data_IF_447531146272
#
_entry.id   IF_447531146272
#
_cell.length_a   1.000
_cell.length_b   1.000
_cell.length_c   1.000
_cell.angle_alpha   90.00
_cell.angle_beta   90.00
_cell.angle_gamma   90.00
#
_symmetry.space_group_name_H-M   'P 1'
#
loop_
_entity.id
_entity.type
_entity.pdbx_description
1 polymer ?
#
# COMPACT_ATOMS: atom_id res chain seq x y z
N UNK A 1 -5.40 0.41 25.16
CA UNK A 1 -4.68 0.01 26.04
C UNK A 1 -2.96 0.63 26.41
N UNK A 2 -3.17 1.10 27.49
CA UNK A 2 -1.66 1.74 27.77
C UNK A 2 -0.67 1.32 28.26
N UNK A 3 0.51 1.18 28.26
CA UNK A 3 1.43 0.26 28.82
C UNK A 3 1.58 0.78 30.57
N UNK A 4 1.96 -0.17 30.94
CA UNK A 4 2.15 -0.59 32.44
C UNK A 4 3.59 0.30 32.56
N UNK A 5 3.75 1.07 33.81
CA UNK A 5 4.74 1.91 34.73
C UNK A 5 5.98 1.65 33.58
N UNK A 6 6.14 0.04 33.84
CA UNK A 6 7.83 -0.85 33.84
C UNK A 6 7.63 -0.86 31.92
N UNK A 7 7.11 -0.42 31.23
CA UNK A 7 6.71 -0.98 30.18
C UNK A 7 7.34 0.36 29.36
N UNK A 8 7.82 0.37 27.87
CA UNK A 8 8.09 1.61 26.91
C UNK A 8 7.24 2.17 26.61
N UNK A 9 7.28 3.42 26.45
CA UNK A 9 6.21 4.56 26.43
C UNK A 9 6.75 5.55 24.95
N UNK A 10 7.48 5.18 24.41
CA UNK A 10 7.67 6.37 23.19
C UNK A 10 6.72 6.27 22.06
N UNK A 11 6.70 7.16 21.61
CA UNK A 11 5.92 7.85 20.20
C UNK A 11 6.42 6.75 18.84
N UNK A 12 7.81 6.30 18.76
CA UNK A 12 8.22 5.37 17.41
C UNK A 12 8.42 3.54 18.41
N UNK A 13 8.16 3.67 19.37
CA UNK A 13 8.59 2.12 20.08
C UNK A 13 7.81 2.42 21.11
N UNK A 14 6.52 1.33 21.36
CA UNK A 14 6.11 1.17 22.60
C UNK A 14 5.25 -0.90 22.72
N UNK A 15 5.14 -0.66 23.92
CA UNK A 15 4.64 -2.15 24.89
C UNK A 15 3.17 -2.00 24.92
N UNK A 16 2.57 -2.54 24.32
CA UNK A 16 0.65 -2.70 24.74
C UNK A 16 0.77 -3.65 26.27
N UNK A 17 0.07 -3.08 27.29
CA UNK A 17 -0.19 -3.57 28.91
C UNK A 17 -0.54 -5.64 28.79
N UNK A 18 -0.91 -6.18 27.79
CA UNK A 18 -1.00 -7.71 27.99
C UNK A 18 0.10 -7.76 27.61
N UNK A 19 1.32 -7.74 26.96
CA UNK A 19 2.48 -7.93 26.15
C UNK A 19 3.64 -8.16 27.51
N UNK A 20 4.19 -9.41 27.02
CA UNK A 20 4.54 -10.33 28.13
C UNK A 20 5.90 -9.35 28.01
N UNK A 21 6.84 -9.20 29.03
CA UNK A 21 8.59 -8.69 29.30
C UNK A 21 8.77 -9.29 27.85
N UNK A 22 9.67 -8.55 26.57
CA UNK A 22 10.87 -8.80 25.69
C UNK A 22 11.66 -8.06 25.38
N UNK A 23 13.09 -8.14 25.01
CA UNK A 23 13.77 -7.21 24.61
C UNK A 23 13.09 -6.58 23.30
N UNK A 24 12.44 -6.81 22.62
CA UNK A 24 11.85 -5.93 21.65
C UNK A 24 10.38 -5.22 21.81
N UNK A 25 10.12 -4.85 21.38
CA UNK A 25 8.88 -3.15 21.67
C UNK A 25 8.05 -4.18 21.41
N UNK A 26 6.27 -4.14 21.66
CA UNK A 26 5.63 -4.70 21.00
C UNK A 26 5.20 -3.95 19.05
N UNK A 27 5.31 -2.95 19.81
CA UNK A 27 4.87 -1.59 18.14
C UNK A 27 6.19 -0.99 17.98
N UNK A 28 6.97 -1.43 16.77
CA UNK A 28 8.02 -0.14 16.85
C UNK A 28 7.84 0.47 15.38
N UNK A 29 7.84 1.70 15.08
CA UNK A 29 7.44 2.55 13.74
C UNK A 29 9.02 3.52 13.19
N UNK A 30 9.08 2.94 11.93
CA UNK A 30 10.99 2.99 11.39
C UNK A 30 10.47 3.53 9.90
N UNK A 31 11.00 4.51 9.55
CA UNK A 31 11.52 5.10 8.21
C UNK A 31 11.69 3.88 7.58
N UNK A 32 11.56 3.74 6.91
CA UNK A 32 12.07 2.97 5.24
C UNK A 32 13.82 2.75 4.83
N UNK A 33 14.33 3.90 5.30
CA UNK A 33 15.58 4.27 5.25
C UNK A 33 16.74 4.00 6.58
N UNK A 34 15.56 3.61 7.52
CA UNK A 34 16.00 3.24 8.81
C UNK A 34 16.68 2.04 8.86
N UNK A 35 17.92 1.53 9.87
CA UNK A 35 18.35 0.52 10.61
C UNK A 35 17.21 -0.45 10.99
N UNK A 36 16.75 -1.51 10.39
CA UNK A 36 15.60 -2.21 11.00
C UNK A 36 16.34 -3.86 11.34
N UNK A 37 18.05 -4.11 10.36
CA UNK A 37 18.05 -5.59 10.94
C UNK A 37 18.48 -5.29 12.66
N UNK A 38 18.54 -7.00 12.80
CA UNK A 38 18.29 -7.22 14.52
C UNK A 38 16.82 -6.98 15.31
N UNK A 39 16.31 -6.45 14.39
CA UNK A 39 14.22 -6.47 14.70
C UNK A 39 14.20 -7.82 14.66
N UNK A 40 12.94 -8.11 15.40
CA UNK A 40 12.13 -9.45 15.51
C UNK A 40 10.84 -9.33 15.45
N UNK A 41 10.10 -9.38 14.06
CA UNK A 41 8.60 -9.07 14.16
C UNK A 41 7.63 -10.37 13.67
N UNK A 42 6.75 -10.45 14.52
CA UNK A 42 5.34 -11.30 13.80
C UNK A 42 4.80 -10.71 12.54
N UNK A 43 4.54 -9.27 12.28
CA UNK A 43 3.86 -8.68 11.34
C UNK A 43 4.83 -7.16 11.18
N UNK A 44 5.05 -7.05 9.82
CA UNK A 44 5.56 -6.10 9.33
C UNK A 44 4.55 -5.10 8.50
N UNK A 45 4.18 -4.45 8.71
CA UNK A 45 3.14 -3.00 7.74
C UNK A 45 4.50 -1.91 7.41
N UNK A 46 4.41 -2.33 6.01
CA UNK A 46 4.99 -1.47 4.93
C UNK A 46 4.12 -0.40 4.36
N UNK A 47 3.97 0.98 4.92
CA UNK A 47 2.61 1.77 4.89
C UNK A 47 2.87 2.80 4.10
N UNK A 48 2.85 3.30 2.79
CA UNK A 48 3.51 4.05 1.58
C UNK A 48 4.75 4.61 1.53
N UNK A 49 5.67 3.60 1.30
CA UNK A 49 6.97 3.23 1.27
C UNK A 49 7.48 3.78 0.30
N UNK A 50 6.51 3.80 -0.50
CA UNK A 50 6.50 4.55 -1.98
C UNK A 50 6.45 6.17 -2.11
N UNK A 51 7.01 6.42 -2.58
CA UNK A 51 6.55 8.41 -2.58
C UNK A 51 7.41 8.70 -4.21
N UNK A 52 6.83 9.64 -4.56
CA UNK A 52 7.20 10.33 -5.53
C UNK A 52 8.84 10.91 -5.51
N UNK A 53 9.08 11.47 -3.76
CA UNK A 53 10.59 11.60 -3.97
C UNK A 53 11.83 10.18 -4.06
N UNK A 54 10.82 9.22 -3.53
CA UNK A 54 12.08 7.42 -3.60
C UNK A 54 11.98 6.85 -5.28
N UNK A 55 11.33 7.54 -6.07
CA UNK A 55 10.92 6.58 -7.40
C UNK A 55 11.46 7.41 -8.36
N UNK A 56 11.78 8.85 -8.50
CA UNK A 56 12.32 9.17 -9.92
C UNK A 56 13.09 8.90 -10.56
N UNK A 57 14.50 7.61 -9.74
CA UNK A 57 15.37 7.64 -10.85
C UNK A 57 15.20 6.12 -11.04
N UNK A 58 15.84 4.89 -11.28
CA UNK A 58 15.95 3.74 -11.60
C UNK A 58 16.42 3.47 -10.19
N UNK A 59 17.62 4.08 -10.07
CA UNK A 59 18.57 4.01 -8.75
C UNK A 59 17.79 3.98 -7.64
N UNK A 60 16.74 5.17 -7.43
CA UNK A 60 16.11 5.23 -5.86
C UNK A 60 14.97 4.09 -6.07
N UNK A 61 14.53 3.41 -7.18
CA UNK A 61 13.31 2.07 -7.19
C UNK A 61 14.50 0.85 -6.89
N UNK A 62 15.64 1.17 -7.12
CA UNK A 62 16.40 -0.20 -6.79
C UNK A 62 17.05 -0.36 -5.06
N UNK A 63 17.82 0.93 -4.95
CA UNK A 63 17.82 0.75 -3.17
C UNK A 63 16.44 0.62 -2.19
N UNK A 64 15.44 1.35 -2.60
CA UNK A 64 13.63 1.15 -2.39
C UNK A 64 13.43 -0.65 -2.66
N UNK A 65 13.92 -1.07 -3.57
CA UNK A 65 13.66 -2.80 -3.69
C UNK A 65 14.77 -3.53 -2.78
N UNK A 66 15.78 -2.91 -2.66
CA UNK A 66 16.94 -3.83 -1.39
C UNK A 66 16.14 -3.52 -0.03
N UNK A 67 15.90 -2.18 0.36
CA UNK A 67 15.60 -2.03 1.74
C UNK A 67 14.39 -2.89 2.13
N UNK A 68 13.73 -3.47 1.14
CA UNK A 68 12.63 -4.03 1.50
C UNK A 68 12.69 -5.81 1.60
N UNK A 69 13.93 -5.77 0.71
CA UNK A 69 14.43 -7.61 1.06
C UNK A 69 14.63 -7.80 2.80
N UNK A 70 15.06 -6.78 3.75
CA UNK A 70 15.43 -6.33 4.66
C UNK A 70 13.92 -7.03 5.77
N UNK A 71 12.73 -6.77 5.18
CA UNK A 71 11.46 -7.06 6.21
C UNK A 71 11.52 -8.76 6.27
N UNK A 72 12.02 -9.50 5.12
CA UNK A 72 12.00 -11.28 5.11
C UNK A 72 13.14 -11.75 6.36
N UNK A 73 14.59 -10.87 6.64
CA UNK A 73 15.14 -11.01 7.41
C UNK A 73 15.01 -10.40 8.97
N UNK A 74 13.98 -9.72 8.87
CA UNK A 74 12.97 -9.59 10.48
C UNK A 74 12.09 -9.97 10.95
N UNK A 75 10.91 -10.76 9.70
CA UNK A 75 9.99 -11.67 10.28
C UNK A 75 10.09 -12.99 10.78
N UNK A 76 9.92 -13.70 11.97
CA UNK A 76 10.11 -14.88 12.44
C UNK A 76 9.28 -15.81 11.37
N UNK A 77 9.83 -16.68 11.55
CA UNK A 77 9.60 -18.10 10.31
C UNK A 77 8.30 -18.76 10.88
N UNK A 78 7.33 -19.14 10.05
CA UNK A 78 6.32 -20.00 9.69
C UNK A 78 4.96 -19.18 10.32
N UNK A 79 5.32 -18.27 11.00
CA UNK A 79 3.79 -17.76 11.65
C UNK A 79 3.59 -16.16 11.19
N UNK A 80 4.73 -15.60 10.64
CA UNK A 80 4.78 -14.25 10.25
C UNK A 80 4.49 -13.63 8.71
N UNK A 81 4.15 -12.20 9.14
CA UNK A 81 3.49 -11.83 7.83
C UNK A 81 3.64 -10.18 7.27
N UNK A 82 4.20 -10.35 6.51
CA UNK A 82 4.63 -8.94 5.80
C UNK A 82 3.48 -7.98 4.82
N UNK A 83 2.52 -6.99 5.29
CA UNK A 83 1.48 -6.34 4.20
C UNK A 83 2.05 -5.13 4.21
N UNK A 84 1.65 -4.78 2.59
CA UNK A 84 1.96 -3.44 1.95
C UNK A 84 1.29 -3.22 1.67
N UNK A 85 0.82 -1.95 2.09
CA UNK A 85 0.25 -0.89 2.03
C UNK A 85 0.71 0.44 1.47
N UNK A 86 -0.16 0.62 0.24
CA UNK A 86 0.16 1.93 -0.69
C UNK A 86 -0.57 2.38 -1.47
N UNK A 87 0.23 3.27 -2.79
CA UNK A 87 -0.74 3.56 -3.95
C UNK A 87 0.21 3.82 -5.05
N UNK A 88 0.22 3.34 -6.34
CA UNK A 88 1.55 2.69 -6.93
C UNK A 88 2.00 4.01 -7.50
N UNK A 89 3.09 4.46 -7.80
CA UNK A 89 3.11 6.08 -8.52
C UNK A 89 3.63 5.36 -9.85
N UNK A 90 3.84 4.59 -10.30
CA UNK A 90 4.10 4.28 -12.08
C UNK A 90 3.67 2.94 -11.91
N UNK A 91 4.03 2.88 -13.92
CA UNK A 91 4.22 1.36 -13.84
C UNK A 91 5.37 -0.01 -13.35
N UNK A 92 6.48 1.01 -13.28
CA UNK A 92 7.38 0.17 -12.34
C UNK A 92 7.50 0.42 -11.11
N UNK A 93 6.50 0.65 -10.18
CA UNK A 93 6.07 0.48 -8.56
C UNK A 93 6.86 -0.45 -8.27
N UNK A 94 7.13 -0.49 -6.90
CA UNK A 94 7.62 -1.57 -6.24
C UNK A 94 6.08 -2.59 -5.73
N UNK A 95 5.08 -1.87 -5.83
CA UNK A 95 4.08 -2.96 -5.25
C UNK A 95 3.55 -3.50 -6.54
N UNK A 96 3.68 -3.34 -7.80
CA UNK A 96 3.44 -3.86 -9.12
C UNK A 96 4.49 -4.99 -9.24
N UNK A 97 5.90 -5.41 -8.70
CA UNK A 97 6.73 -5.71 -8.42
C UNK A 97 6.58 -7.36 -7.86
N UNK A 98 5.69 -5.98 -6.29
CA UNK A 98 5.37 -7.91 -5.56
C UNK A 98 4.89 -9.13 -5.93
N UNK A 99 4.30 -8.74 -6.35
CA UNK A 99 3.18 -10.00 -7.28
C UNK A 99 4.11 -11.03 -8.10
N UNK A 100 5.55 -10.36 -8.33
CA UNK A 100 6.19 -11.77 -9.01
C UNK A 100 7.19 -12.23 -8.12
N UNK A 101 7.31 -11.38 -6.85
CA UNK A 101 7.69 -11.73 -5.68
C UNK A 101 6.42 -12.88 -4.59
N UNK A 102 5.70 -13.67 -5.29
CA UNK A 102 4.59 -14.26 -4.71
C UNK A 102 3.95 -13.41 -3.92
N UNK A 103 3.68 -12.33 -3.67
CA UNK A 103 2.53 -11.43 -2.74
C UNK A 103 1.74 -11.47 -3.64
N UNK A 104 0.02 -11.67 -2.55
CA UNK A 104 -0.95 -11.72 -3.32
C UNK A 104 -1.53 -10.11 -3.28
N UNK A 105 -1.71 -9.28 -4.58
CA UNK A 105 -2.39 -7.74 -3.91
C UNK A 105 -3.81 -7.96 -4.16
N UNK A 106 -4.01 -6.75 -3.84
CA UNK A 106 -5.76 -6.70 -3.75
C UNK A 106 -6.12 -5.05 -4.25
N UNK A 107 -6.25 -4.83 -5.10
CA UNK A 107 -6.67 -3.14 -5.87
C UNK A 107 -8.20 -3.06 -4.91
N UNK A 108 -7.92 -1.75 -4.27
CA UNK A 108 -9.10 -1.25 -3.72
C UNK A 108 -9.70 0.12 -3.97
N UNK A 109 -10.36 0.47 -5.09
CA UNK A 109 -10.69 1.63 -5.91
C UNK A 109 -11.67 1.99 -5.78
N UNK A 110 -11.37 3.48 -5.46
CA UNK A 110 -13.03 4.70 -5.27
C UNK A 110 -13.68 4.39 -6.00
N UNK A 111 -13.89 3.96 -7.28
CA UNK A 111 -15.37 4.01 -8.13
C UNK A 111 -15.52 2.23 -8.86
N UNK A 112 -16.31 1.93 -8.81
CA UNK A 112 -16.58 0.41 -9.40
C UNK A 112 -15.68 0.88 -10.81
N UNK A 113 -15.14 -0.51 -11.09
CA UNK A 113 -14.04 -0.08 -12.43
C UNK A 113 -15.12 -0.59 -13.64
N UNK A 114 -14.95 0.03 -14.56
CA UNK A 114 -15.07 -0.47 -16.15
C UNK A 114 -14.77 -1.34 -15.99
N UNK A 115 -15.60 -2.51 -17.41
CA UNK A 115 -15.61 -3.41 -17.93
C UNK A 115 -14.10 -4.45 -18.07
N UNK A 116 -13.10 -2.49 -18.90
CA UNK A 116 -11.95 -2.87 -19.38
C UNK A 116 -10.88 -3.22 -18.23
N UNK A 117 -11.71 -1.96 -16.95
CA UNK A 117 -10.09 -2.01 -16.05
C UNK A 117 -10.53 -3.34 -14.98
N UNK A 118 -11.66 -3.85 -15.22
CA UNK A 118 -12.08 -5.28 -14.13
C UNK A 118 -10.82 -6.01 -14.80
N UNK A 119 -10.95 -6.68 -16.38
CA UNK A 119 -9.78 -7.35 -17.25
C UNK A 119 -8.42 -7.00 -16.83
N UNK A 120 -8.69 -5.49 -16.71
CA UNK A 120 -7.01 -4.84 -16.48
C UNK A 120 -6.19 -5.75 -14.67
N UNK A 121 -7.44 -5.68 -14.01
CA UNK A 121 -6.96 -5.82 -12.49
C UNK A 121 -7.16 -7.48 -12.15
N UNK A 122 -7.29 -8.49 -13.05
CA UNK A 122 -8.16 -9.94 -13.02
C UNK A 122 -8.21 -10.16 -11.67
N UNK A 123 -7.39 -11.19 -10.84
CA UNK A 123 -8.17 -11.70 -9.62
C UNK A 123 -7.62 -10.54 -8.73
N UNK A 124 -6.82 -9.70 -8.89
CA UNK A 124 -6.39 -8.72 -7.68
C UNK A 124 -7.17 -7.56 -7.39
N UNK A 125 -8.37 -7.58 -7.97
CA UNK A 125 -9.09 -6.72 -7.58
C UNK A 125 -9.70 -6.88 -6.43
N UNK A 126 -10.40 -6.27 -5.26
CA UNK A 126 -10.57 -6.45 -4.02
C UNK A 126 -11.88 -7.37 -3.70
N UNK A 127 -11.81 -8.59 -3.16
CA UNK A 127 -13.12 -9.42 -3.59
C UNK A 127 -14.27 -9.02 -3.34
N UNK A 128 -14.47 -7.54 -2.24
CA UNK A 128 -15.56 -7.01 -2.02
C UNK A 128 -16.32 -6.33 -3.34
N UNK A 129 -15.17 -5.51 -3.81
CA UNK A 129 -15.67 -5.04 -4.76
C UNK A 129 -16.29 -5.56 -5.93
N UNK A 130 -14.81 -7.12 -5.74
CA UNK A 130 -15.65 -7.83 -7.24
C UNK A 130 -16.74 -8.85 -6.88
N UNK A 131 -17.45 -8.72 -5.98
CA UNK A 131 -18.35 -9.81 -6.05
C UNK A 131 -19.83 -8.89 -5.58
N UNK A 132 -19.73 -7.62 -5.01
CA UNK A 132 -20.77 -6.80 -5.64
C UNK A 132 -21.16 -5.94 -7.09
N UNK A 133 -19.66 -5.99 -8.12
CA UNK A 133 -19.48 -5.67 -9.30
C UNK A 133 -21.02 -5.75 -9.99
N UNK A 134 -21.43 -4.64 -10.75
CA UNK A 134 -22.57 -4.89 -11.55
C UNK A 134 -22.39 -3.99 -12.94
N UNK A 135 -22.87 -3.72 -13.96
CA UNK A 135 -22.98 -2.69 -14.59
C UNK A 135 -23.58 -1.53 -14.25
N UNK A 136 -24.68 -1.37 -13.61
CA UNK A 136 -24.82 -0.35 -13.16
C UNK A 136 -24.57 0.59 -12.26
N UNK A 137 -23.59 -0.15 -11.49
CA UNK A 137 -22.47 0.42 -10.37
C UNK A 137 -21.56 0.75 -10.89
N UNK A 138 -20.82 0.91 -12.43
CA UNK A 138 -19.78 1.08 -12.73
C UNK A 138 -19.94 2.25 -12.65
N UNK A 139 -18.91 3.74 -12.31
CA UNK A 139 -18.10 4.85 -12.26
C UNK A 139 -18.86 5.24 -10.83
N UNK A 140 -19.79 4.47 -10.20
CA UNK A 140 -20.01 4.85 -8.59
C UNK A 140 -19.20 4.56 -7.59
N UNK A 141 -19.43 5.37 -6.42
CA UNK A 141 -18.18 5.30 -5.14
C UNK A 141 -18.38 3.65 -4.86
N UNK A 142 -17.29 2.71 -4.61
CA UNK A 142 -17.00 1.83 -3.86
C UNK A 142 -17.67 1.80 -2.40
N UNK A 143 -17.10 3.13 -2.02
CA UNK A 143 -17.37 3.04 -0.09
C UNK A 143 -17.95 4.44 0.13
N UNK A 144 -19.02 4.83 -0.21
CA UNK A 144 -19.71 5.86 -0.13
C UNK A 144 -19.97 6.92 1.35
N UNK A 145 -19.40 5.93 2.29
CA UNK A 145 -19.64 6.53 3.83
C UNK A 145 -17.92 7.16 4.13
N UNK A 146 -16.66 6.80 3.01
CA UNK A 146 -15.77 7.22 3.28
C UNK A 146 -15.35 8.13 1.87
N UNK A 147 -15.88 8.14 0.73
CA UNK A 147 -16.00 9.06 -0.44
C UNK A 147 -17.45 8.82 -0.46
N UNK A 148 -18.05 9.99 -0.83
CA UNK A 148 -19.22 10.08 -1.70
C UNK A 148 -18.89 10.51 -3.23
N UNK A 149 -19.83 10.59 -4.08
CA UNK A 149 -20.12 10.76 -5.35
C UNK A 149 -19.96 12.59 -5.42
N UNK A 150 -19.80 13.36 -4.25
CA UNK A 150 -19.67 14.50 -4.44
C UNK A 150 -17.45 15.07 -3.97
N UNK A 151 -17.45 13.79 -2.76
CA UNK A 151 -15.95 13.80 -2.97
C UNK A 151 -14.92 13.45 -3.44
N UNK A 152 -15.57 12.49 -4.93
CA UNK A 152 -14.72 12.21 -5.63
C UNK A 152 -14.67 12.93 -6.73
N UNK A 153 -15.50 13.61 -7.28
CA UNK A 153 -15.98 14.21 -8.19
C UNK A 153 -14.47 15.95 -7.77
N UNK A 154 -14.81 16.57 -6.82
CA UNK A 154 -13.92 17.14 -6.35
C UNK A 154 -12.39 16.87 -6.12
N UNK A 155 -12.21 15.82 -6.13
CA UNK A 155 -10.88 15.04 -6.13
C UNK A 155 -10.36 14.81 -7.63
N UNK A 156 -11.10 14.19 -8.55
CA UNK A 156 -11.23 14.02 -10.20
C UNK A 156 -10.92 15.42 -10.44
N UNK A 157 -11.47 16.91 -10.41
CA UNK A 157 -11.25 17.69 -10.41
C UNK A 157 -9.70 18.34 -10.14
N UNK A 158 -9.44 18.31 -8.98
CA UNK A 158 -8.07 18.49 -8.17
C UNK A 158 -6.76 17.58 -9.17
N UNK A 159 -7.04 16.64 -9.48
CA UNK A 159 -6.17 15.65 -9.46
C UNK A 159 -5.87 15.92 -11.03
N UNK A 160 -7.14 16.01 -12.23
CA UNK A 160 -6.99 15.56 -13.58
C UNK A 160 -7.61 14.14 -13.26
N UNK A 161 -8.26 13.78 -15.09
CA UNK A 161 -7.68 12.31 -15.18
C UNK A 161 -6.75 11.50 -14.56
N UNK A 162 -5.70 11.98 -15.27
CA UNK A 162 -4.67 10.69 -15.14
C UNK A 162 -4.54 10.84 -13.47
N UNK A 163 -4.05 11.76 -12.59
CA UNK A 163 -3.66 11.95 -11.45
C UNK A 163 -5.25 10.99 -10.62
N UNK A 164 -6.18 11.21 -10.90
CA UNK A 164 -7.26 10.54 -10.02
C UNK A 164 -7.25 9.11 -10.70
N UNK A 165 -7.27 8.57 -11.91
CA UNK A 165 -6.94 7.15 -12.02
C UNK A 165 -5.39 6.32 -11.14
N UNK A 166 -5.01 7.19 -11.19
CA UNK A 166 -3.27 6.54 -10.42
C UNK A 166 -3.96 6.24 -8.91
N UNK A 167 -4.48 7.64 -8.04
CA UNK A 167 -4.54 7.52 -7.20
C UNK A 167 -5.08 6.85 -6.32
N UNK A 168 -6.50 6.77 -7.11
CA UNK A 168 -7.78 6.71 -6.75
C UNK A 168 -8.60 5.29 -7.35
N UNK A 169 -8.10 5.14 -8.73
CA UNK A 169 -8.47 3.61 -9.24
C UNK A 169 -7.02 3.07 -9.64
N UNK A 170 -6.11 2.88 -9.15
CA UNK A 170 -4.52 2.73 -8.97
C UNK A 170 -4.54 1.95 -9.91
N UNK A 171 -4.67 2.63 -11.09
CA UNK A 171 -4.83 2.53 -12.65
C UNK A 171 -3.47 3.08 -13.26
N UNK A 172 -2.05 2.34 -13.48
CA UNK A 172 -0.98 3.19 -13.75
C UNK A 172 -0.57 2.78 -15.50
N UNK A 173 -1.68 2.03 -16.15
CA UNK A 173 -1.45 1.91 -17.74
C UNK A 173 -1.63 3.43 -18.25
N UNK A 174 -1.91 4.29 -17.87
CA UNK A 174 -2.35 5.93 -18.53
C UNK A 174 -0.98 6.56 -18.28
N UNK A 175 -0.07 6.35 -17.22
CA UNK A 175 0.95 7.19 -16.87
C UNK A 175 1.80 7.07 -17.86
N UNK A 176 2.38 6.37 -19.21
CA UNK A 176 3.18 6.52 -19.81
C UNK A 176 2.78 6.83 -21.33
N UNK A 177 1.53 6.76 -21.59
CA UNK A 177 1.00 7.20 -22.89
C UNK A 177 1.20 8.88 -22.60
N UNK A 178 1.41 9.55 -21.50
CA UNK A 178 1.55 11.02 -21.45
C UNK A 178 3.77 11.53 -21.41
N UNK A 179 4.30 10.44 -21.59
CA UNK A 179 5.68 10.85 -21.32
C UNK A 179 6.52 11.17 -22.80
N UNK A 180 5.61 11.05 -23.96
CA UNK A 180 6.62 10.99 -25.33
C UNK A 180 5.08 11.47 -26.34
N UNK A 181 4.67 12.97 -26.32
CA UNK A 181 3.94 12.94 -27.65
C UNK A 181 4.57 13.24 -28.38
N UNK A 182 4.13 12.44 -29.90
CA UNK A 182 4.98 12.22 -31.25
C UNK A 182 4.40 13.45 -31.45
#
# INVERSE_FOLDING_TARGET
MYPRDEQRQSKISFDVNTASASQQPTVKSLGITSQITGSRADLVVADDIETSGNTQTQFMRDKLSEAIKEFEAVIKPDTSRIVYLGTPQSEQSIYNKLQERGYKIRYWTARYPSEKQIKSYGSNLAPLINNTWSTELIGKPTEPTRFDEKDLLEREASYGRLGFNMQYQLDTTLSDLNKFPL
#
